data_IF_140816701971
#
_entry.id   IF_140816701971
#
_cell.length_a   1.000
_cell.length_b   1.000
_cell.length_c   1.000
_cell.angle_alpha   90.00
_cell.angle_beta   90.00
_cell.angle_gamma   90.00
#
_symmetry.space_group_name_H-M   'P 1'
#
loop_
_entity.id
_entity.type
_entity.pdbx_description
1 polymer ?
#
# COMPACT_ATOMS: atom_id res chain seq x y z
N UNK A 1 -15.70 -21.09 -12.78
CA UNK A 1 -16.99 -20.94 -12.16
C UNK A 1 -17.47 -19.52 -12.82
N UNK A 2 -18.58 -19.64 -13.94
CA UNK A 2 -19.18 -18.38 -14.06
C UNK A 2 -19.97 -17.77 -13.44
N UNK A 3 -20.04 -16.29 -13.54
CA UNK A 3 -21.27 -15.85 -13.03
C UNK A 3 -22.03 -15.08 -14.01
N UNK A 4 -23.31 -15.30 -13.62
CA UNK A 4 -24.01 -14.72 -14.79
C UNK A 4 -24.36 -13.28 -14.56
N UNK A 5 -24.21 -11.84 -15.37
CA UNK A 5 -24.61 -11.19 -15.36
C UNK A 5 -25.23 -10.48 -16.59
N UNK A 6 -26.80 -10.01 -16.04
CA UNK A 6 -28.17 -10.15 -17.62
C UNK A 6 -28.49 -11.30 -18.48
N UNK A 7 -28.31 -12.52 -17.97
CA UNK A 7 -28.98 -13.69 -18.49
C UNK A 7 -27.55 -14.36 -18.96
N UNK A 8 -26.38 -13.58 -19.53
CA UNK A 8 -25.46 -14.00 -20.09
C UNK A 8 -24.38 -15.03 -19.64
N UNK A 9 -24.24 -16.31 -19.71
CA UNK A 9 -23.23 -17.19 -19.12
C UNK A 9 -21.56 -16.86 -19.36
N UNK A 10 -21.51 -15.79 -18.76
CA UNK A 10 -19.45 -15.28 -19.25
C UNK A 10 -18.90 -16.57 -18.96
N UNK A 11 -18.09 -17.03 -19.74
CA UNK A 11 -16.81 -17.76 -19.71
C UNK A 11 -15.57 -17.06 -19.21
N UNK A 12 -15.11 -17.34 -18.26
CA UNK A 12 -13.76 -16.88 -17.88
C UNK A 12 -12.41 -18.11 -18.18
N UNK A 13 -11.28 -17.22 -19.16
CA UNK A 13 -10.66 -18.14 -19.58
C UNK A 13 -9.10 -17.52 -19.44
N UNK A 14 -8.42 -17.95 -18.12
CA UNK A 14 -6.86 -17.51 -17.39
C UNK A 14 -5.59 -18.60 -18.12
N UNK A 15 -4.45 -17.57 -18.32
CA UNK A 15 -3.37 -18.37 -19.19
C UNK A 15 -2.14 -17.39 -18.10
N UNK A 16 -1.62 -18.46 -17.83
CA UNK A 16 -0.01 -18.22 -17.38
C UNK A 16 0.77 -18.87 -18.12
N UNK A 17 1.29 -17.24 -19.05
CA UNK A 17 2.33 -17.72 -20.52
C UNK A 17 3.45 -18.07 -19.55
N UNK A 18 3.72 -19.48 -19.49
CA UNK A 18 5.39 -20.22 -19.44
C UNK A 18 6.25 -20.07 -20.85
N UNK A 19 7.80 -19.86 -20.53
CA UNK A 19 8.34 -19.92 -21.93
C UNK A 19 8.38 -21.52 -22.63
N UNK A 20 8.55 -21.55 -23.95
CA UNK A 20 8.70 -22.64 -24.59
C UNK A 20 7.30 -22.67 -25.68
N UNK A 21 5.57 -21.94 -25.33
CA UNK A 21 4.56 -22.28 -26.66
C UNK A 21 3.91 -21.39 -25.97
N UNK A 22 4.07 -19.87 -25.85
CA UNK A 22 3.02 -18.92 -25.37
C UNK A 22 2.13 -18.64 -26.83
N UNK A 23 2.67 -18.46 -28.01
CA UNK A 23 2.17 -18.47 -29.27
C UNK A 23 0.81 -19.73 -29.26
N UNK A 24 0.77 -20.73 -29.43
CA UNK A 24 0.19 -21.68 -29.47
C UNK A 24 -1.12 -21.62 -28.73
N UNK A 25 -0.71 -21.89 -27.47
CA UNK A 25 -1.52 -21.43 -26.02
C UNK A 25 -2.59 -20.01 -26.55
N UNK A 26 -1.63 -18.90 -27.21
CA UNK A 26 -2.87 -17.53 -27.44
C UNK A 26 -3.41 -18.59 -28.31
N UNK A 27 -3.38 -18.93 -29.47
CA UNK A 27 -4.09 -19.41 -30.59
C UNK A 27 -5.08 -20.53 -29.80
N UNK A 28 -4.80 -21.23 -28.87
CA UNK A 28 -6.33 -22.05 -28.52
C UNK A 28 -7.37 -21.50 -27.88
N UNK A 29 -6.64 -20.34 -26.88
CA UNK A 29 -7.11 -19.16 -25.85
C UNK A 29 -8.08 -18.33 -26.34
N UNK A 30 -7.73 -17.60 -27.82
CA UNK A 30 -8.68 -17.32 -28.39
C UNK A 30 -9.66 -18.02 -29.40
N UNK A 31 -9.17 -19.64 -30.08
CA UNK A 31 -10.20 -19.82 -30.44
C UNK A 31 -11.23 -20.52 -29.19
N UNK A 32 -10.77 -20.60 -28.24
CA UNK A 32 -11.76 -21.23 -26.75
C UNK A 32 -12.78 -19.99 -27.02
N UNK A 33 -12.13 -18.87 -27.02
CA UNK A 33 -13.36 -17.96 -26.34
C UNK A 33 -14.16 -17.73 -27.51
N UNK A 34 -13.60 -17.82 -28.58
CA UNK A 34 -14.53 -17.26 -30.34
C UNK A 34 -15.92 -18.73 -29.75
N UNK A 35 -15.45 -20.24 -30.00
CA UNK A 35 -16.15 -20.62 -29.83
C UNK A 35 -17.23 -20.94 -28.76
N UNK A 36 -16.93 -20.09 -27.46
CA UNK A 36 -17.79 -19.83 -26.44
C UNK A 36 -18.35 -18.67 -26.59
N UNK A 37 -18.52 -17.69 -27.62
CA UNK A 37 -19.09 -16.37 -27.91
C UNK A 37 -20.72 -16.14 -27.30
N UNK A 38 -21.14 -14.61 -26.64
CA UNK A 38 -20.14 -13.76 -25.97
C UNK A 38 -19.44 -14.55 -24.77
N UNK A 39 -17.98 -13.51 -24.76
CA UNK A 39 -17.08 -14.15 -23.94
C UNK A 39 -15.88 -12.96 -23.85
N UNK A 40 -14.91 -12.82 -22.70
CA UNK A 40 -14.11 -11.88 -22.14
C UNK A 40 -13.21 -12.81 -21.85
N UNK A 41 -12.04 -12.47 -22.50
CA UNK A 41 -10.62 -12.85 -21.91
C UNK A 41 -9.89 -11.38 -21.17
N UNK A 42 -9.39 -12.17 -20.13
CA UNK A 42 -8.57 -11.44 -19.16
C UNK A 42 -7.11 -11.85 -19.19
N UNK A 43 -6.40 -11.04 -19.47
CA UNK A 43 -4.47 -11.26 -19.62
C UNK A 43 -4.08 -10.11 -18.20
N UNK A 44 -3.66 -10.83 -17.50
CA UNK A 44 -2.79 -10.26 -16.42
C UNK A 44 -1.63 -9.79 -16.99
N UNK A 45 -0.59 -8.86 -16.10
CA UNK A 45 0.93 -8.85 -16.57
C UNK A 45 1.48 -8.14 -18.04
N UNK A 46 0.69 -7.87 -18.76
CA UNK A 46 0.20 -7.78 -19.90
C UNK A 46 1.89 -7.15 -20.52
N UNK A 47 2.20 -6.63 -19.50
CA UNK A 47 4.00 -6.66 -19.87
C UNK A 47 4.82 -7.48 -19.84
N UNK A 48 4.81 -8.41 -19.44
CA UNK A 48 5.91 -9.99 -19.32
C UNK A 48 5.69 -10.11 -20.92
N UNK A 49 4.85 -10.10 -21.85
CA UNK A 49 4.49 -10.74 -22.85
C UNK A 49 4.63 -9.13 -24.36
N UNK A 50 4.13 -8.47 -23.53
CA UNK A 50 3.97 -6.80 -24.58
C UNK A 50 4.92 -5.94 -24.79
N UNK A 51 5.88 -6.00 -23.63
CA UNK A 51 7.59 -5.62 -23.68
C UNK A 51 7.83 -4.45 -25.19
N UNK A 52 8.46 -3.77 -24.63
CA UNK A 52 9.36 -3.30 -26.44
C UNK A 52 10.26 -4.54 -27.25
N UNK A 53 10.47 -4.59 -28.65
CA UNK A 53 10.80 -5.58 -28.86
C UNK A 53 12.56 -5.15 -28.97
N UNK A 54 13.34 -6.94 -28.98
CA UNK A 54 15.26 -6.29 -28.90
C UNK A 54 15.60 -5.58 -27.59
N UNK A 55 14.66 -5.79 -26.77
CA UNK A 55 15.67 -5.24 -25.27
C UNK A 55 16.50 -6.40 -25.08
N UNK A 56 16.23 -7.49 -25.06
CA UNK A 56 16.66 -8.97 -24.58
C UNK A 56 17.50 -9.57 -26.02
N UNK A 57 18.85 -9.75 -25.94
CA UNK A 57 19.31 -10.31 -27.04
C UNK A 57 19.17 -11.66 -26.65
N UNK A 58 19.09 -12.67 -27.01
CA UNK A 58 19.15 -14.41 -27.08
C UNK A 58 17.39 -15.14 -27.32
N UNK A 59 17.76 -16.22 -27.01
CA UNK A 59 16.95 -16.92 -27.80
C UNK A 59 15.36 -16.72 -26.79
N UNK A 60 15.28 -16.27 -25.67
CA UNK A 60 14.13 -16.05 -24.74
C UNK A 60 13.65 -14.65 -25.11
N UNK A 61 14.42 -13.94 -25.84
CA UNK A 61 13.52 -12.57 -26.57
C UNK A 61 12.75 -12.86 -27.65
N UNK A 62 13.10 -13.87 -28.65
CA UNK A 62 12.93 -14.26 -30.28
C UNK A 62 11.66 -15.09 -29.77
N UNK A 63 11.47 -15.66 -28.54
CA UNK A 63 10.10 -16.40 -27.86
C UNK A 63 9.26 -15.52 -27.92
N UNK A 64 9.54 -14.48 -27.26
CA UNK A 64 8.70 -13.55 -26.89
C UNK A 64 7.94 -12.12 -27.75
N UNK A 65 8.72 -12.04 -28.34
CA UNK A 65 8.63 -11.88 -29.86
C UNK A 65 7.56 -12.20 -30.88
N UNK A 66 7.79 -13.62 -30.52
CA UNK A 66 6.91 -14.20 -31.69
C UNK A 66 5.51 -14.49 -31.02
N UNK A 67 5.47 -14.53 -29.47
CA UNK A 67 4.32 -14.46 -28.71
C UNK A 67 3.66 -13.20 -28.52
N UNK A 68 4.33 -12.26 -28.53
CA UNK A 68 3.66 -10.37 -29.16
C UNK A 68 2.94 -11.23 -30.21
N UNK A 69 4.08 -11.16 -31.38
CA UNK A 69 3.11 -11.38 -32.88
C UNK A 69 2.05 -11.85 -32.79
N UNK A 70 1.89 -13.21 -32.09
CA UNK A 70 0.98 -13.91 -32.35
C UNK A 70 -0.65 -13.28 -31.35
N UNK A 71 -0.29 -12.69 -30.21
CA UNK A 71 -1.12 -11.64 -29.87
C UNK A 71 -1.82 -10.58 -30.86
N UNK A 72 -1.25 -9.94 -31.03
CA UNK A 72 -1.58 -8.76 -32.14
C UNK A 72 -2.19 -8.88 -33.68
N UNK A 73 -1.87 -10.60 -33.78
CA UNK A 73 -2.63 -11.33 -35.14
C UNK A 73 -4.10 -11.89 -34.45
N UNK A 74 -4.31 -12.29 -32.70
CA UNK A 74 -5.30 -12.73 -32.58
C UNK A 74 -6.15 -11.90 -31.80
N UNK A 75 -5.85 -10.24 -31.62
CA UNK A 75 -6.36 -9.00 -31.92
C UNK A 75 -7.19 -8.19 -32.88
N UNK A 76 -6.10 -8.07 -34.03
CA UNK A 76 -6.03 -7.88 -35.33
C UNK A 76 -7.54 -8.75 -36.32
N UNK A 77 -7.38 -10.18 -35.80
CA UNK A 77 -7.63 -11.20 -36.41
C UNK A 77 -9.62 -11.20 -36.18
N UNK A 78 -10.29 -10.27 -35.15
CA UNK A 78 -11.70 -9.90 -35.23
C UNK A 78 -11.98 -9.34 -36.26
N UNK A 79 -12.85 -9.63 -37.10
CA UNK A 79 -13.36 -8.33 -38.21
C UNK A 79 -15.13 -9.13 -37.49
N UNK A 80 -15.30 -9.95 -36.37
CA UNK A 80 -16.77 -9.92 -36.19
C UNK A 80 -16.98 -9.18 -35.29
N UNK A 81 -18.51 -8.42 -35.37
CA UNK A 81 -18.55 -7.61 -34.06
C UNK A 81 -18.57 -7.87 -32.80
N UNK A 82 -17.60 -7.64 -32.27
CA UNK A 82 -17.66 -7.16 -30.43
C UNK A 82 -18.42 -8.75 -29.64
N UNK A 83 -18.35 -9.78 -30.00
CA UNK A 83 -18.09 -10.77 -29.11
C UNK A 83 -18.14 -11.30 -28.92
N UNK A 84 -16.34 -10.90 -28.99
CA UNK A 84 -15.10 -11.45 -27.75
C UNK A 84 -14.76 -10.05 -27.13
N UNK A 85 -14.89 -9.85 -25.99
CA UNK A 85 -13.79 -8.61 -25.47
C UNK A 85 -12.53 -8.77 -25.00
N UNK A 86 -11.53 -8.55 -25.27
CA UNK A 86 -10.09 -8.45 -24.33
C UNK A 86 -9.72 -7.19 -23.23
N UNK A 87 -9.59 -7.63 -22.06
CA UNK A 87 -9.15 -6.95 -20.86
C UNK A 87 -7.89 -7.38 -20.98
N UNK A 88 -7.18 -5.88 -20.54
CA UNK A 88 -5.05 -6.56 -19.94
C UNK A 88 -5.35 -5.58 -18.83
N UNK A 89 -4.61 -5.92 -17.77
CA UNK A 89 -3.69 -5.34 -16.90
C UNK A 89 -2.21 -5.32 -17.04
N UNK A 90 -1.91 -3.80 -16.47
CA UNK A 90 -0.12 -4.01 -16.64
C UNK A 90 0.16 -2.32 -15.49
N UNK A 91 1.18 -2.82 -14.69
CA UNK A 91 1.72 -2.06 -13.89
C UNK A 91 2.48 -0.87 -14.88
N UNK A 92 2.84 -1.02 -15.85
CA UNK A 92 4.36 -0.70 -16.96
C UNK A 92 4.01 -0.61 -18.38
N UNK A 93 2.63 0.33 -18.41
CA UNK A 93 2.10 1.12 -19.52
C UNK A 93 2.94 1.92 -20.79
N UNK A 94 4.58 2.04 -20.10
CA UNK A 94 5.36 2.67 -20.68
C UNK A 94 6.78 2.03 -21.42
N UNK A 95 6.65 0.45 -21.02
CA UNK A 95 7.05 -0.70 -21.67
C UNK A 95 7.01 -0.73 -22.75
N UNK A 96 5.86 -1.01 -22.86
CA UNK A 96 4.47 -1.65 -23.96
C UNK A 96 4.76 -1.34 -25.69
N UNK A 97 4.93 -2.29 -26.22
CA UNK A 97 5.08 -2.24 -27.36
C UNK A 97 4.09 -1.46 -28.53
N UNK A 98 4.35 -0.06 -28.61
CA UNK A 98 3.05 0.98 -29.36
C UNK A 98 2.02 -0.06 -30.46
N UNK A 99 2.84 -0.96 -30.99
CA UNK A 99 1.52 -1.59 -31.70
C UNK A 99 0.43 -2.34 -30.79
N UNK A 100 0.63 -2.61 -29.77
CA UNK A 100 -0.61 -3.11 -28.87
C UNK A 100 -1.34 -1.98 -28.12
N UNK A 101 -1.31 -1.03 -28.86
CA UNK A 101 -1.92 -0.08 -28.27
C UNK A 101 -2.95 0.74 -29.09
N UNK A 102 -2.86 0.70 -30.27
CA UNK A 102 -2.97 1.02 -31.99
C UNK A 102 -4.57 0.69 -31.91
N UNK A 103 -5.33 1.49 -32.46
CA UNK A 103 -6.72 1.52 -33.05
C UNK A 103 -6.90 -0.21 -33.36
N UNK A 104 -7.90 -0.57 -33.01
CA UNK A 104 -8.60 -1.65 -33.57
C UNK A 104 -8.08 -2.92 -32.40
N UNK A 105 -7.20 -2.59 -31.32
CA UNK A 105 -6.42 -3.54 -30.27
C UNK A 105 -6.40 -3.01 -29.30
N UNK A 106 -5.71 -2.70 -27.89
CA UNK A 106 -6.45 -2.12 -26.70
C UNK A 106 -6.32 -0.69 -26.82
N UNK A 107 -7.33 0.03 -27.72
CA UNK A 107 -7.28 1.42 -28.01
C UNK A 107 -8.28 1.81 -26.80
N UNK A 108 -8.96 1.45 -26.15
CA UNK A 108 -9.36 1.93 -24.62
C UNK A 108 -8.13 1.53 -23.22
N UNK A 109 -8.01 3.01 -22.73
CA UNK A 109 -6.99 2.69 -21.53
C UNK A 109 -7.70 3.20 -20.37
N UNK A 110 -7.90 2.93 -19.02
CA UNK A 110 -8.65 3.27 -18.02
C UNK A 110 -7.42 3.27 -17.13
N UNK A 111 -7.23 4.39 -16.86
CA UNK A 111 -5.91 4.32 -15.41
C UNK A 111 -6.65 4.46 -14.34
N UNK A 112 -6.42 3.30 -13.39
CA UNK A 112 -6.86 3.14 -12.07
C UNK A 112 -6.08 3.69 -10.96
N UNK A 113 -6.30 4.75 -10.59
CA UNK A 113 -5.65 5.60 -9.51
C UNK A 113 -5.53 4.62 -8.17
N UNK A 114 -4.35 5.07 -7.45
CA UNK A 114 -4.64 4.78 -6.01
C UNK A 114 -5.96 4.94 -5.39
N UNK A 115 -6.71 4.32 -4.58
CA UNK A 115 -7.64 4.78 -3.62
C UNK A 115 -7.32 6.37 -2.98
N UNK A 116 -8.32 6.99 -2.52
CA UNK A 116 -8.14 7.64 -1.70
C UNK A 116 -9.16 7.41 -0.57
N UNK A 117 -9.25 8.47 0.39
CA UNK A 117 -10.60 8.67 1.67
C UNK A 117 -11.66 7.66 1.19
N UNK A 118 -11.88 7.98 0.05
CA UNK A 118 -13.57 7.26 -0.39
C UNK A 118 -13.07 6.51 -1.24
N UNK A 119 -12.33 5.99 -1.62
CA UNK A 119 -11.60 4.66 -1.87
C UNK A 119 -11.39 3.90 -1.07
N UNK A 120 -10.68 4.44 -0.12
CA UNK A 120 -10.40 3.33 0.80
C UNK A 120 -12.08 3.07 1.62
N UNK A 121 -12.69 3.75 2.09
CA UNK A 121 -13.61 3.68 2.87
C UNK A 121 -14.63 2.70 2.64
N UNK A 122 -14.69 2.82 1.21
CA UNK A 122 -15.68 1.82 0.26
C UNK A 122 -15.17 0.41 0.39
N UNK A 123 -13.85 0.49 0.18
CA UNK A 123 -13.17 -1.26 -0.05
C UNK A 123 -12.94 -1.97 1.61
N UNK A 124 -12.88 -0.57 2.88
CA UNK A 124 -13.25 -1.28 4.06
C UNK A 124 -14.41 -1.61 4.34
N UNK A 125 -15.26 -0.91 3.41
CA UNK A 125 -16.71 -1.34 4.06
C UNK A 125 -17.06 -2.86 3.26
N UNK A 126 -16.38 -3.28 1.88
CA UNK A 126 -16.59 -4.27 0.93
C UNK A 126 -15.90 -5.50 1.99
N UNK A 127 -14.70 -5.10 2.43
CA UNK A 127 -13.89 -5.80 3.08
C UNK A 127 -14.45 -6.34 4.54
N UNK A 128 -15.60 -5.60 5.12
CA UNK A 128 -16.09 -6.07 6.65
C UNK A 128 -17.50 -6.48 5.99
N UNK A 129 -18.19 -6.16 5.01
CA UNK A 129 -19.56 -7.04 4.57
C UNK A 129 -19.25 -8.14 3.81
N UNK A 130 -18.40 -8.38 2.95
CA UNK A 130 -17.85 -9.40 2.16
C UNK A 130 -16.93 -10.69 2.66
N UNK A 131 -16.59 -10.77 3.52
CA UNK A 131 -15.64 -11.38 4.45
C UNK A 131 -15.97 -12.29 5.71
N UNK A 132 -16.95 -11.42 5.89
CA UNK A 132 -17.42 -12.27 7.47
C UNK A 132 -16.89 -12.06 8.70
N UNK A 133 -15.92 -11.04 8.94
CA UNK A 133 -14.85 -11.23 9.56
C UNK A 133 -15.49 -10.61 11.19
N UNK A 134 -15.20 -11.17 11.79
CA UNK A 134 -15.35 -10.83 13.31
C UNK A 134 -14.40 -9.52 13.41
N UNK A 135 -16.21 -8.44 13.55
CA UNK A 135 -15.96 -6.69 13.68
C UNK A 135 -16.58 -6.08 14.66
N UNK A 136 -15.87 -5.49 15.62
CA UNK A 136 -17.22 -4.58 16.18
C UNK A 136 -18.32 -3.93 15.38
N UNK A 137 -19.45 -4.39 16.44
CA UNK A 137 -20.75 -3.35 15.21
C UNK A 137 -20.33 -2.11 15.07
N UNK A 138 -19.84 -1.24 15.24
CA UNK A 138 -19.71 0.06 15.29
C UNK A 138 -18.22 0.58 15.18
N UNK A 139 -17.83 0.26 13.36
CA UNK A 139 -16.16 0.59 13.30
C UNK A 139 -16.96 2.16 12.19
N UNK A 140 -15.82 2.67 12.59
CA UNK A 140 -16.11 3.76 12.37
C UNK A 140 -14.96 3.75 10.66
N UNK A 141 -15.17 3.28 9.76
CA UNK A 141 -14.73 3.14 8.28
C UNK A 141 -14.22 4.51 7.79
N UNK A 142 -14.60 5.72 8.16
CA UNK A 142 -13.94 6.97 7.83
C UNK A 142 -12.66 7.40 8.67
N UNK A 143 -13.06 7.23 10.04
CA UNK A 143 -11.63 7.33 10.83
C UNK A 143 -10.38 6.27 10.38
N UNK A 144 -10.69 5.04 10.39
CA UNK A 144 -9.79 3.99 9.68
C UNK A 144 -9.67 4.31 8.32
N UNK A 145 -10.03 4.81 7.31
CA UNK A 145 -9.50 5.35 6.42
C UNK A 145 -8.47 6.34 5.98
N UNK A 146 -9.08 7.16 6.83
CA UNK A 146 -7.91 8.59 7.12
C UNK A 146 -6.45 8.23 8.02
N UNK A 147 -6.27 7.18 8.58
CA UNK A 147 -4.90 6.71 8.73
C UNK A 147 -4.61 6.55 7.90
N UNK A 148 -5.02 6.12 6.75
CA UNK A 148 -3.99 5.01 5.57
C UNK A 148 -3.89 6.31 4.48
N UNK A 149 -3.07 6.87 4.35
CA UNK A 149 -2.41 7.32 3.07
C UNK A 149 -1.59 6.45 1.91
N UNK A 150 -1.64 6.69 0.83
CA UNK A 150 -1.09 5.86 -0.66
C UNK A 150 -0.92 4.77 -0.55
N UNK A 151 -1.70 3.62 0.60
CA UNK A 151 -1.79 1.98 0.55
C UNK A 151 -3.03 1.60 -0.67
N UNK A 152 -2.68 0.68 -1.50
CA UNK A 152 -3.61 0.04 -2.39
C UNK A 152 -4.41 -0.69 -1.36
N UNK A 153 -5.31 -1.37 -2.09
CA UNK A 153 -6.62 -2.15 -2.09
C UNK A 153 -6.05 -3.81 -1.09
N UNK A 154 -5.32 -3.96 -1.88
CA UNK A 154 -4.30 -5.64 -1.74
C UNK A 154 -4.06 -5.47 -0.63
N UNK A 155 -3.24 -4.27 -0.25
CA UNK A 155 -2.20 -4.27 0.95
C UNK A 155 -3.32 -3.71 2.37
N UNK A 156 -4.41 -3.02 2.18
CA UNK A 156 -5.59 -2.58 2.74
C UNK A 156 -5.44 -3.81 3.34
N UNK A 157 -6.40 -5.42 2.51
CA UNK A 157 -7.42 -6.01 2.46
C UNK A 157 -5.83 -6.75 3.47
N UNK A 158 -4.57 -7.14 3.46
CA UNK A 158 -3.59 -7.79 4.01
C UNK A 158 -3.43 -7.37 5.54
N UNK A 159 -3.59 -5.72 5.69
CA UNK A 159 -3.15 -5.45 7.00
C UNK A 159 -4.38 -5.66 7.88
N UNK A 160 -5.80 -6.15 7.02
CA UNK A 160 -6.49 -6.55 8.21
C UNK A 160 -6.98 -7.95 8.68
N UNK A 161 -5.96 -8.40 7.17
CA UNK A 161 -6.05 -9.96 7.52
C UNK A 161 -5.27 -10.42 8.80
N UNK A 162 -3.76 -9.31 8.61
CA UNK A 162 -2.82 -9.71 9.87
C UNK A 162 -3.25 -9.64 11.11
N UNK A 163 -4.11 -8.24 11.00
CA UNK A 163 -4.74 -7.29 12.43
C UNK A 163 -5.71 -8.54 13.13
N UNK A 164 -6.91 -9.52 12.33
CA UNK A 164 -7.40 -9.96 12.58
C UNK A 164 -6.92 -11.42 13.32
N UNK A 165 -5.57 -11.81 12.34
CA UNK A 165 -4.88 -13.01 13.11
C UNK A 165 -4.01 -12.69 14.38
N UNK A 166 -3.35 -11.36 14.52
CA UNK A 166 -2.81 -11.32 15.71
C UNK A 166 -3.80 -11.44 17.03
N UNK A 167 -4.98 -10.43 16.46
CA UNK A 167 -5.80 -10.48 17.53
C UNK A 167 -6.38 -11.62 18.00
N UNK A 168 -6.49 -12.55 17.51
CA UNK A 168 -6.90 -13.81 17.81
C UNK A 168 -5.73 -14.76 18.21
N UNK A 169 -4.20 -14.51 17.72
CA UNK A 169 -3.62 -15.37 18.42
C UNK A 169 -2.89 -14.77 20.39
N UNK A 170 -2.94 -13.30 20.26
CA UNK A 170 -3.30 -12.39 21.41
C UNK A 170 -4.50 -13.50 22.04
N UNK A 171 -5.89 -12.87 21.80
CA UNK A 171 -6.44 -14.16 22.86
C UNK A 171 -6.31 -15.13 23.46
N UNK A 172 -5.84 -15.54 22.36
CA UNK A 172 -5.58 -17.41 22.89
C UNK A 172 -4.45 -17.49 23.49
N UNK A 173 -3.66 -16.68 23.60
CA UNK A 173 -2.30 -16.63 24.34
C UNK A 173 -2.60 -15.93 25.86
N UNK A 174 -3.74 -15.10 25.77
CA UNK A 174 -3.94 -14.63 26.88
C UNK A 174 -4.90 -15.66 28.15
N UNK A 175 -5.53 -16.39 26.93
CA UNK A 175 -6.56 -17.59 27.88
C UNK A 175 -5.39 -18.54 28.53
N UNK A 176 -4.11 -18.91 27.65
CA UNK A 176 -3.31 -19.53 27.87
C UNK A 176 -2.27 -18.97 28.84
N UNK A 177 -2.50 -17.81 29.18
CA UNK A 177 -1.45 -17.42 30.21
C UNK A 177 -0.20 -17.00 30.01
N UNK A 178 0.14 -16.75 29.00
CA UNK A 178 1.69 -16.92 28.46
C UNK A 178 1.74 -15.44 28.00
N UNK A 179 2.22 -14.74 29.02
CA UNK A 179 2.06 -12.86 28.48
C UNK A 179 3.83 -12.88 28.48
N UNK A 180 4.87 -12.69 27.31
CA UNK A 180 5.82 -12.73 27.07
C UNK A 180 6.17 -11.04 27.42
N UNK A 181 6.14 -10.50 28.61
CA UNK A 181 6.39 -9.28 28.58
C UNK A 181 7.98 -9.06 28.49
N UNK A 182 8.75 -8.31 27.73
CA UNK A 182 9.72 -8.17 27.53
C UNK A 182 9.98 -6.99 28.81
N UNK A 183 10.12 -7.11 29.70
CA UNK A 183 10.56 -6.08 31.01
C UNK A 183 11.81 -4.74 30.42
N UNK A 184 11.66 -4.02 30.66
CA UNK A 184 12.74 -2.86 30.20
C UNK A 184 12.87 -2.45 31.81
N UNK A 185 14.08 -1.88 32.28
CA UNK A 185 14.99 -1.30 33.10
C UNK A 185 13.85 0.16 33.25
N UNK A 186 13.84 0.43 35.02
CA UNK A 186 13.80 1.91 35.03
C UNK A 186 14.25 3.20 34.21
N UNK A 187 15.79 2.83 34.11
CA UNK A 187 16.63 3.68 33.43
C UNK A 187 15.77 3.56 31.91
N UNK A 188 15.81 2.46 31.12
CA UNK A 188 15.59 2.63 29.79
C UNK A 188 13.62 3.30 29.68
N UNK A 189 12.89 2.96 30.56
CA UNK A 189 11.46 4.02 30.54
C UNK A 189 11.60 5.19 30.41
N UNK A 190 12.31 5.62 31.58
CA UNK A 190 12.77 7.47 31.76
C UNK A 190 13.39 7.83 30.25
N UNK A 191 14.04 6.98 29.82
CA UNK A 191 14.79 7.39 28.59
C UNK A 191 14.20 7.61 26.99
N UNK A 192 13.43 6.56 27.02
CA UNK A 192 12.46 6.25 25.67
C UNK A 192 11.28 7.58 26.09
N UNK A 193 10.42 7.61 27.63
CA UNK A 193 9.88 8.51 27.98
C UNK A 193 9.76 9.94 27.76
N UNK A 194 11.10 10.47 27.71
CA UNK A 194 12.39 12.01 27.41
C UNK A 194 12.10 12.37 26.05
N UNK A 195 12.62 10.56 25.43
CA UNK A 195 12.83 10.90 24.05
C UNK A 195 11.77 11.22 23.44
N UNK A 196 10.22 10.76 23.51
CA UNK A 196 9.19 10.64 23.09
C UNK A 196 8.15 12.10 23.19
N UNK A 197 8.78 12.51 24.08
CA UNK A 197 8.28 14.04 25.04
C UNK A 197 8.76 15.05 24.00
N UNK A 198 9.79 15.05 24.00
CA UNK A 198 10.70 16.25 23.21
C UNK A 198 10.80 15.85 22.35
N UNK A 199 9.95 14.95 21.15
CA UNK A 199 9.70 15.05 19.54
C UNK A 199 8.26 15.58 19.77
N UNK A 200 7.55 15.27 20.59
CA UNK A 200 6.36 15.70 20.75
C UNK A 200 6.02 17.13 21.36
N UNK A 201 6.62 18.00 22.18
CA UNK A 201 6.81 19.12 22.03
C UNK A 201 7.29 19.91 20.84
N UNK A 202 8.40 19.53 20.25
CA UNK A 202 9.31 19.94 19.20
C UNK A 202 7.84 20.00 18.22
N UNK A 203 7.38 18.94 18.00
CA UNK A 203 6.49 18.73 16.69
C UNK A 203 5.35 19.85 17.11
N UNK A 204 4.67 20.22 18.32
CA UNK A 204 3.78 21.01 18.98
C UNK A 204 4.02 22.32 18.47
N UNK A 205 5.61 23.12 18.34
CA UNK A 205 5.87 24.04 18.29
C UNK A 205 5.67 24.73 16.64
N UNK A 206 5.54 23.57 15.92
CA UNK A 206 5.41 23.80 14.31
C UNK A 206 3.68 23.70 14.09
N UNK A 207 3.10 25.10 13.52
CA UNK A 207 1.86 25.18 12.63
C UNK A 207 1.46 24.43 12.17
N UNK A 208 2.38 23.17 11.48
CA UNK A 208 1.95 22.29 10.37
C UNK A 208 2.42 20.51 10.81
N UNK A 209 3.00 20.92 12.13
CA UNK A 209 3.47 19.67 12.48
C UNK A 209 2.79 19.33 14.23
N UNK A 210 1.83 20.45 14.32
CA UNK A 210 1.09 20.51 15.70
C UNK A 210 0.40 19.11 15.94
N UNK A 211 0.28 18.82 15.23
CA UNK A 211 -1.11 17.24 15.20
C UNK A 211 -0.79 16.06 15.66
N UNK A 212 -0.37 15.61 16.75
CA UNK A 212 0.22 14.41 16.69
C UNK A 212 -1.12 13.44 17.37
N UNK A 213 -0.91 12.55 16.20
CA UNK A 213 -2.18 11.47 16.54
C UNK A 213 -2.25 10.41 17.21
N UNK A 214 -0.92 10.18 17.68
CA UNK A 214 -0.50 8.81 18.65
C UNK A 214 0.95 9.11 19.11
N UNK A 215 1.08 8.52 20.54
CA UNK A 215 2.38 8.59 21.62
C UNK A 215 2.57 7.77 22.32
N UNK A 216 3.38 6.74 22.30
CA UNK A 216 3.81 5.71 23.14
C UNK A 216 5.12 5.33 23.40
N UNK A 217 5.07 5.11 24.77
CA UNK A 217 6.17 4.97 25.42
C UNK A 217 5.98 2.93 25.89
N UNK A 218 5.34 2.34 25.42
CA UNK A 218 5.35 1.07 24.97
C UNK A 218 6.13 0.39 23.92
N UNK A 219 6.88 -0.72 24.34
CA UNK A 219 7.51 -1.49 23.22
C UNK A 219 6.39 -2.20 21.86
N UNK A 220 6.69 -2.04 21.02
CA UNK A 220 5.80 -2.78 20.26
C UNK A 220 6.48 -3.75 19.22
N UNK A 221 6.14 -4.71 18.87
CA UNK A 221 6.89 -6.35 18.37
C UNK A 221 8.07 -6.15 17.62
N UNK A 222 9.28 -6.45 18.04
CA UNK A 222 10.38 -6.52 17.59
C UNK A 222 10.80 -5.27 17.75
N UNK A 223 10.79 -4.25 18.26
CA UNK A 223 11.35 -3.23 18.35
C UNK A 223 11.41 -2.44 19.81
N UNK A 224 12.62 -1.72 20.31
CA UNK A 224 12.55 -1.06 21.73
C UNK A 224 12.46 0.12 21.79
N UNK A 225 11.85 1.03 21.04
CA UNK A 225 11.54 1.79 20.98
C UNK A 225 9.76 2.47 21.45
N UNK A 226 9.80 3.61 22.01
CA UNK A 226 8.57 4.29 21.72
C UNK A 226 8.33 5.07 20.13
N UNK A 227 7.13 5.60 20.40
CA UNK A 227 6.76 5.75 18.93
C UNK A 227 5.50 7.09 18.39
N UNK A 228 6.29 8.16 18.47
CA UNK A 228 5.26 9.33 18.17
C UNK A 228 5.13 9.73 16.63
N UNK A 229 3.67 9.69 16.20
CA UNK A 229 2.50 9.70 15.17
C UNK A 229 1.99 11.20 14.73
N UNK A 230 2.60 11.67 13.67
CA UNK A 230 2.43 13.54 13.63
C UNK A 230 1.52 12.82 12.11
N UNK A 231 0.22 14.02 11.94
CA UNK A 231 -0.05 14.05 10.94
C UNK A 231 0.31 15.16 10.05
N UNK A 232 0.80 14.36 8.96
CA UNK A 232 1.17 15.58 7.78
C UNK A 232 -0.06 15.68 7.32
N UNK A 233 0.26 17.17 7.05
CA UNK A 233 -0.58 18.05 5.88
C UNK A 233 0.38 17.45 4.54
N UNK A 234 -0.29 16.84 3.32
CA UNK A 234 0.43 16.49 2.04
C UNK A 234 0.55 17.66 1.12
N UNK A 235 -0.28 18.99 1.13
CA UNK A 235 0.22 20.16 0.44
C UNK A 235 1.04 21.50 0.69
N UNK A 236 1.86 20.73 2.11
CA UNK A 236 3.20 21.71 2.81
C UNK A 236 4.38 21.24 2.70
N UNK A 237 4.46 20.60 1.51
CA UNK A 237 5.80 19.58 1.53
C UNK A 237 7.65 19.96 1.44
N UNK A 238 7.80 21.18 1.14
CA UNK A 238 8.60 22.19 0.88
C UNK A 238 9.24 21.89 2.55
N UNK A 239 8.57 23.19 3.03
CA UNK A 239 8.77 23.64 4.91
C UNK A 239 8.71 22.83 5.54
N UNK A 240 7.69 22.01 5.34
CA UNK A 240 7.17 20.65 6.33
C UNK A 240 8.41 19.99 6.57
N UNK A 241 8.76 19.86 5.55
CA UNK A 241 10.00 18.26 5.72
C UNK A 241 11.45 18.57 6.42
N UNK A 242 11.95 19.51 6.51
CA UNK A 242 12.95 20.43 7.10
C UNK A 242 12.30 20.48 9.07
N UNK A 243 11.69 20.93 8.93
CA UNK A 243 10.55 21.05 10.16
C UNK A 243 10.39 19.66 11.17
N UNK A 244 9.91 18.47 9.94
CA UNK A 244 9.93 17.42 10.02
C UNK A 244 11.24 16.34 10.45
N UNK A 245 12.52 16.85 9.60
CA UNK A 245 13.73 16.11 10.07
C UNK A 245 14.20 16.56 10.84
N UNK A 246 13.78 17.97 11.74
CA UNK A 246 14.11 18.45 12.90
C UNK A 246 13.50 17.85 14.03
N UNK A 247 11.95 17.64 13.65
CA UNK A 247 11.17 16.59 15.04
C UNK A 247 11.98 15.36 14.94
N UNK A 248 12.40 14.47 14.11
CA UNK A 248 12.98 13.51 14.15
C UNK A 248 14.69 13.50 14.75
N UNK A 249 16.03 14.67 14.69
CA UNK A 249 16.57 14.68 15.28
C UNK A 249 16.52 15.03 17.06
N UNK A 250 15.67 16.42 17.24
CA UNK A 250 15.37 16.52 18.49
C UNK A 250 15.01 15.35 19.26
N UNK A 251 14.83 13.98 18.89
CA UNK A 251 14.57 12.54 20.27
C UNK A 251 15.92 12.36 19.99
N UNK A 252 16.74 12.05 18.77
CA UNK A 252 18.29 11.13 19.14
C UNK A 252 19.04 11.94 19.62
N UNK A 253 18.58 13.75 19.82
CA UNK A 253 19.93 14.50 20.25
C UNK A 253 19.70 14.62 21.73
N UNK A 254 18.43 14.15 22.17
CA UNK A 254 18.11 14.10 23.86
C UNK A 254 18.76 12.89 24.48
N UNK A 255 18.87 12.27 23.69
CA UNK A 255 19.64 10.86 23.87
C UNK A 255 20.99 10.82 24.95
N UNK A 256 21.74 11.51 23.75
CA UNK A 256 22.97 11.14 23.93
C UNK A 256 23.44 13.07 24.46
N UNK A 257 22.50 13.89 25.17
CA UNK A 257 22.89 14.91 26.27
C UNK A 257 23.78 16.23 25.45
N UNK A 258 23.95 16.00 24.28
CA UNK A 258 24.26 16.98 23.01
C UNK A 258 23.78 18.29 22.61
N UNK A 259 22.48 18.11 23.01
CA UNK A 259 21.75 18.87 22.40
C UNK A 259 21.67 20.31 23.17
N UNK A 260 21.74 20.34 24.39
CA UNK A 260 22.83 21.87 25.37
C UNK A 260 23.11 22.09 24.48
N UNK A 261 24.11 21.92 23.69
CA UNK A 261 25.49 23.02 22.91
C UNK A 261 24.74 23.60 21.44
N UNK A 262 23.99 22.56 20.85
CA UNK A 262 23.41 22.42 19.45
C UNK A 262 22.14 23.41 19.37
N UNK A 263 21.46 23.62 20.50
CA UNK A 263 20.30 24.19 20.82
C UNK A 263 20.17 25.52 21.09
N UNK A 264 21.31 26.26 21.38
CA UNK A 264 22.17 27.72 22.16
C UNK A 264 22.44 28.54 20.92
N UNK A 265 22.24 27.57 19.62
CA UNK A 265 22.97 28.15 18.14
C UNK A 265 21.52 28.30 17.84
N UNK A 266 20.62 28.26 17.70
CA UNK A 266 18.90 28.15 17.20
C UNK A 266 17.79 28.33 18.00
N UNK A 267 17.84 29.66 18.04
CA UNK A 267 16.83 30.73 18.42
C UNK A 267 16.54 30.57 20.35
N UNK A 268 16.71 31.16 20.53
CA UNK A 268 16.52 32.19 22.09
C UNK A 268 15.26 31.57 22.92
N UNK A 269 13.93 31.79 21.99
CA UNK A 269 12.74 31.32 22.03
C UNK A 269 12.01 29.84 22.70
N UNK A 270 12.98 28.86 22.57
CA UNK A 270 11.99 27.62 23.54
C UNK A 270 12.70 27.06 24.78
N UNK A 271 13.70 27.96 25.24
CA UNK A 271 13.94 27.52 26.35
C UNK A 271 13.25 27.62 27.65
N UNK A 272 12.92 29.04 27.86
CA UNK A 272 12.08 29.14 28.61
C UNK A 272 10.42 28.39 29.23
N UNK A 273 10.01 28.41 28.16
CA UNK A 273 8.92 27.06 28.47
C UNK A 273 8.60 25.74 28.14
N UNK A 274 10.00 24.92 27.92
CA UNK A 274 10.20 23.50 27.91
C UNK A 274 10.78 23.40 29.02
N UNK A 275 11.63 24.57 30.07
CA UNK A 275 11.86 23.57 31.39
C UNK A 275 10.56 23.64 31.88
N UNK A 276 9.90 25.02 32.09
CA UNK A 276 8.50 24.75 33.16
C UNK A 276 7.49 23.78 33.04
N UNK A 277 7.49 23.30 31.90
CA UNK A 277 6.41 22.52 31.59
C UNK A 277 6.48 21.19 32.10
N UNK A 278 7.55 20.70 31.83
CA UNK A 278 8.46 19.29 32.34
C UNK A 278 8.21 19.11 33.61
N UNK A 279 8.48 20.35 34.63
CA UNK A 279 8.83 19.94 36.09
C UNK A 279 7.29 20.13 36.38
N UNK A 280 6.26 20.29 35.95
CA UNK A 280 4.69 20.51 36.27
C UNK A 280 4.33 18.67 36.29
N UNK A 281 4.66 18.16 35.09
CA UNK A 281 4.33 16.44 35.23
C UNK A 281 4.60 15.48 36.47
N UNK A 282 3.57 15.81 37.32
CA UNK A 282 3.09 14.96 38.88
C UNK A 282 3.16 13.25 38.07
N UNK A 283 4.26 12.84 38.17
CA UNK A 283 3.60 11.18 37.71
C UNK A 283 2.93 10.97 38.86
N UNK A 284 1.87 10.74 38.98
CA UNK A 284 1.17 9.60 39.70
C UNK A 284 1.01 8.41 39.76
#
# INVERSE_FOLDING_TARGET
>A
MGRCIGGVELKYLFVEIYVGDGASRLRALYQEARENAPSIVLIDELDAVGGERGLIKGSGGQERDATLNQLLVCLDGFEGRGEVITIASTNRPDILDPALVRPRRFYRKIYIPKPRLIGHVEILKALVHARKKPMAQNIDCTAVASMWDGIVGAELANIIEITTDDLLQAAQVEERGMIYRKERSTKMWKQVAINEAAMAVVAVNFPDLRNIEFLTISPRAGRELGYVRLKMDHMKFKEGMLRYVFVLISGFGFIQGQLRAKVRKLHHVCEAQLVERIQTVKFG
#
